data_IF_339076279556
#
_entry.id   IF_339076279556
#
_cell.length_a   1.000
_cell.length_b   1.000
_cell.length_c   1.000
_cell.angle_alpha   90.00
_cell.angle_beta   90.00
_cell.angle_gamma   90.00
#
_symmetry.space_group_name_H-M   'P 1'
#
loop_
_entity.id
_entity.type
_entity.pdbx_description
1 polymer ?
#
# COMPACT_ATOMS: atom_id res chain seq x y z
N UNK A 1 -46.99 45.52 16.10
CA UNK A 1 -46.44 44.71 15.05
C UNK A 1 -45.39 44.35 15.70
N UNK A 2 -44.96 42.85 16.58
CA UNK A 2 -44.01 42.28 16.70
C UNK A 2 -43.86 41.22 16.08
N UNK A 3 -42.94 40.96 14.93
CA UNK A 3 -42.18 40.08 14.10
C UNK A 3 -41.51 39.43 14.67
N UNK A 4 -41.96 37.74 15.39
CA UNK A 4 -41.10 36.76 15.74
C UNK A 4 -39.94 36.20 14.65
N UNK A 5 -38.97 36.73 14.39
CA UNK A 5 -37.89 36.00 13.73
C UNK A 5 -37.62 34.79 13.80
N UNK A 6 -37.95 33.49 13.59
CA UNK A 6 -37.23 32.19 13.63
C UNK A 6 -36.18 32.07 13.03
N UNK A 7 -35.22 31.79 13.61
CA UNK A 7 -34.22 31.58 13.78
C UNK A 7 -33.96 29.77 13.08
N UNK A 8 -33.66 29.35 11.85
CA UNK A 8 -33.40 27.95 11.65
C UNK A 8 -32.05 27.67 11.98
N UNK A 9 -31.55 26.90 12.98
CA UNK A 9 -30.17 26.71 13.02
C UNK A 9 -30.30 25.49 12.46
N UNK A 10 -30.16 24.97 10.95
CA UNK A 10 -29.58 24.23 10.34
C UNK A 10 -28.10 23.49 10.72
N UNK A 11 -28.99 22.25 11.49
CA UNK A 11 -27.26 21.43 12.27
C UNK A 11 -26.87 21.26 10.95
N UNK A 12 -25.82 21.47 11.09
CA UNK A 12 -24.60 20.70 10.01
C UNK A 12 -24.38 19.60 10.82
N UNK A 13 -24.95 18.39 10.07
CA UNK A 13 -24.48 16.88 10.46
C UNK A 13 -22.78 17.18 10.24
N UNK A 14 -22.08 16.70 10.57
CA UNK A 14 -20.86 16.56 10.68
C UNK A 14 -20.51 15.72 9.40
N UNK A 15 -19.82 16.34 8.44
CA UNK A 15 -19.25 15.00 7.78
C UNK A 15 -18.18 13.90 8.91
N UNK A 16 -18.53 13.31 9.38
CA UNK A 16 -17.92 11.96 9.99
C UNK A 16 -16.94 11.66 8.61
N UNK A 17 -15.60 12.37 8.69
CA UNK A 17 -14.67 11.58 8.35
C UNK A 17 -14.52 10.24 8.23
N UNK A 18 -15.65 9.51 7.65
CA UNK A 18 -15.53 7.91 7.67
C UNK A 18 -14.56 7.03 7.01
N UNK A 19 -13.60 6.37 7.63
CA UNK A 19 -12.62 5.46 6.87
C UNK A 19 -13.83 4.56 5.94
N UNK A 20 -13.23 4.60 4.84
CA UNK A 20 -14.84 3.52 4.01
C UNK A 20 -14.07 1.95 3.68
N UNK A 21 -12.59 1.71 4.16
CA UNK A 21 -12.21 0.22 3.49
C UNK A 21 -13.15 -1.01 4.49
N UNK A 22 -12.98 -2.16 3.75
CA UNK A 22 -13.67 -3.36 4.19
C UNK A 22 -12.94 -4.08 5.37
N UNK A 23 -13.15 -4.02 6.20
CA UNK A 23 -13.30 -4.30 7.17
C UNK A 23 -14.02 -5.87 8.17
N UNK A 24 -14.44 -6.35 6.86
CA UNK A 24 -15.23 -7.69 7.38
C UNK A 24 -14.08 -8.84 6.88
N UNK A 25 -13.01 -8.96 7.61
CA UNK A 25 -11.58 -9.67 7.03
C UNK A 25 -11.06 -10.17 5.64
N UNK A 26 -10.15 -11.49 5.65
CA UNK A 26 -10.32 -11.88 3.80
C UNK A 26 -11.39 -12.13 3.51
N UNK A 27 -11.26 -11.86 2.25
CA UNK A 27 -12.54 -13.01 1.66
C UNK A 27 -12.25 -14.49 1.35
N UNK A 28 -13.38 -14.66 1.27
CA UNK A 28 -12.91 -16.23 0.85
C UNK A 28 -12.62 -16.67 -0.55
N UNK A 29 -11.86 -17.23 -0.78
CA UNK A 29 -10.74 -17.80 -2.26
C UNK A 29 -12.06 -18.90 -2.79
N UNK A 30 -12.02 -18.60 -3.95
CA UNK A 30 -12.85 -19.29 -4.91
C UNK A 30 -12.20 -20.72 -5.09
N UNK A 31 -11.35 -20.57 -5.18
CA UNK A 31 -10.30 -21.60 -5.03
C UNK A 31 -8.60 -21.12 -5.36
N UNK A 32 -7.63 -22.53 -5.49
CA UNK A 32 -5.94 -21.85 -4.77
C UNK A 32 -5.31 -22.42 -6.52
N UNK A 33 -4.37 -21.25 -7.03
CA UNK A 33 -3.33 -21.53 -7.69
C UNK A 33 -1.91 -21.10 -7.23
N UNK A 34 -1.63 -22.56 -6.66
CA UNK A 34 0.03 -22.37 -6.49
C UNK A 34 0.99 -22.53 -7.77
N UNK A 35 1.80 -21.67 -7.70
CA UNK A 35 3.25 -21.61 -8.80
C UNK A 35 4.70 -21.63 -8.61
N UNK A 36 5.25 -22.25 -8.92
CA UNK A 36 6.66 -22.05 -8.39
C UNK A 36 7.61 -20.87 -9.55
N UNK A 37 6.88 -20.45 -10.34
CA UNK A 37 7.36 -19.26 -11.25
C UNK A 37 6.10 -17.91 -11.17
N UNK A 38 6.60 -17.09 -11.55
CA UNK A 38 6.13 -15.22 -11.22
C UNK A 38 4.98 -15.85 -12.19
N UNK A 39 3.85 -15.01 -11.77
CA UNK A 39 2.54 -14.86 -13.00
C UNK A 39 2.57 -13.69 -13.31
N UNK A 40 3.13 -13.54 -14.54
CA UNK A 40 3.51 -11.94 -15.62
C UNK A 40 2.15 -11.12 -16.14
N UNK A 41 1.79 -10.25 -15.72
CA UNK A 41 1.05 -9.29 -16.62
C UNK A 41 1.25 -8.38 -17.43
N UNK A 42 1.10 -8.79 -18.96
CA UNK A 42 1.70 -7.67 -19.59
C UNK A 42 0.80 -6.03 -19.41
N UNK A 43 2.31 -5.84 -20.27
CA UNK A 43 1.86 -3.68 -19.97
C UNK A 43 0.58 -3.48 -20.70
N UNK A 44 -0.07 -2.65 -20.03
CA UNK A 44 -2.03 -2.29 -19.89
C UNK A 44 -2.91 -3.41 -19.64
N UNK A 45 -2.35 -4.40 -19.81
CA UNK A 45 -3.40 -5.75 -19.82
C UNK A 45 -3.81 -5.75 -18.48
N UNK A 46 -5.38 -7.00 -17.89
CA UNK A 46 -5.99 -6.87 -17.01
C UNK A 46 -5.86 -8.39 -16.65
N UNK A 47 -5.37 -8.49 -15.54
CA UNK A 47 -5.88 -9.94 -14.78
C UNK A 47 -6.78 -9.48 -13.54
N UNK A 48 -8.14 -10.76 -14.38
CA UNK A 48 -8.72 -10.34 -13.10
C UNK A 48 -8.90 -12.19 -12.42
N UNK A 49 -8.13 -12.33 -11.14
CA UNK A 49 -7.94 -13.23 -10.49
C UNK A 49 -9.33 -14.10 -10.14
N UNK A 50 -10.33 -13.54 -10.07
CA UNK A 50 -11.40 -13.98 -9.87
C UNK A 50 -12.25 -14.19 -8.37
N UNK A 51 -11.79 -13.96 -7.15
CA UNK A 51 -11.08 -14.27 -5.77
C UNK A 51 -10.14 -15.37 -5.74
N UNK A 52 -9.67 -15.85 -6.64
CA UNK A 52 -8.72 -17.24 -6.21
C UNK A 52 -7.67 -17.02 -5.39
N UNK A 53 -7.14 -17.78 -4.90
CA UNK A 53 -5.71 -17.66 -3.67
C UNK A 53 -4.44 -17.67 -4.44
N UNK A 54 -3.12 -17.01 -5.09
CA UNK A 54 -2.11 -17.45 -5.46
C UNK A 54 -0.78 -17.32 -4.29
N UNK A 55 -0.28 -18.23 -4.39
CA UNK A 55 0.88 -18.42 -3.87
C UNK A 55 1.87 -18.73 -4.64
N UNK A 56 3.28 -19.01 -3.96
CA UNK A 56 4.58 -19.88 -4.72
C UNK A 56 4.67 -21.23 -4.53
N UNK A 57 4.01 -21.85 -3.49
CA UNK A 57 3.97 -23.32 -2.99
C UNK A 57 4.58 -23.22 -1.54
N UNK A 58 4.39 -24.30 -0.60
CA UNK A 58 4.42 -24.29 0.12
C UNK A 58 6.17 -24.23 1.07
N UNK A 59 6.49 -23.15 2.01
CA UNK A 59 8.29 -22.64 2.55
C UNK A 59 8.64 -21.90 1.48
N UNK A 60 7.65 -21.27 0.34
CA UNK A 60 8.42 -20.04 -0.08
C UNK A 60 8.81 -18.87 0.43
N UNK A 61 7.97 -18.79 1.40
CA UNK A 61 8.09 -17.20 2.46
C UNK A 61 9.75 -18.02 3.28
N UNK A 62 10.84 -16.93 2.73
CA UNK A 62 12.07 -17.13 3.98
C UNK A 62 12.15 -15.47 4.78
N UNK A 63 11.24 -15.30 5.46
CA UNK A 63 11.00 -14.29 5.81
C UNK A 63 11.68 -13.11 5.43
N UNK A 64 11.92 -12.58 6.28
CA UNK A 64 12.88 -10.86 5.89
C UNK A 64 13.94 -11.09 4.71
N UNK A 65 14.28 -12.06 4.04
CA UNK A 65 15.05 -11.92 2.91
C UNK A 65 14.53 -11.79 1.28
N UNK A 66 15.16 -10.41 1.38
CA UNK A 66 14.48 -10.00 0.26
C UNK A 66 14.94 -10.74 -1.25
N UNK A 67 14.29 -11.15 -1.93
CA UNK A 67 13.78 -11.47 -3.17
C UNK A 67 14.10 -10.76 -4.51
N UNK A 68 14.32 -11.12 -5.34
CA UNK A 68 13.80 -10.68 -6.61
C UNK A 68 12.40 -10.92 -7.56
N UNK A 69 12.31 -10.05 -8.66
CA UNK A 69 11.15 -10.00 -9.44
C UNK A 69 10.42 -11.64 -9.46
N UNK A 70 11.33 -12.16 -10.44
CA UNK A 70 11.18 -13.68 -9.74
C UNK A 70 10.61 -14.75 -8.89
N UNK A 71 10.60 -14.08 -7.81
CA UNK A 71 10.26 -14.19 -6.54
C UNK A 71 8.91 -13.91 -6.07
N UNK A 72 8.76 -12.83 -6.72
CA UNK A 72 7.25 -12.57 -6.28
C UNK A 72 5.79 -13.09 -7.22
N UNK A 73 4.94 -13.29 -6.16
CA UNK A 73 3.26 -13.96 -6.89
C UNK A 73 2.78 -13.11 -8.06
N UNK A 74 3.16 -12.28 -8.24
CA UNK A 74 2.80 -11.10 -9.85
C UNK A 74 3.86 -10.57 -9.74
N UNK A 75 4.42 -10.18 -11.13
CA UNK A 75 4.98 -9.12 -11.21
C UNK A 75 4.43 -8.48 -13.03
N UNK A 76 3.38 -7.02 -12.49
CA UNK A 76 2.77 -6.51 -13.55
C UNK A 76 3.88 -5.16 -13.91
N UNK A 77 3.73 -5.46 -15.61
CA UNK A 77 4.70 -4.45 -16.46
C UNK A 77 3.72 -3.33 -16.47
N UNK A 78 4.51 -2.09 -16.78
CA UNK A 78 3.58 -0.61 -17.07
C UNK A 78 2.04 -0.63 -17.16
N UNK A 79 1.57 0.20 -16.50
CA UNK A 79 -0.03 0.39 -16.88
C UNK A 79 -1.09 -1.10 -16.93
N UNK A 80 -0.50 -2.17 -16.15
CA UNK A 80 -0.85 -2.99 -15.92
C UNK A 80 -2.16 -3.02 -14.64
N UNK A 81 -3.04 -3.81 -14.97
CA UNK A 81 -4.24 -4.08 -13.61
C UNK A 81 -4.56 -5.43 -12.84
N UNK A 82 -4.11 -5.62 -12.16
CA UNK A 82 -4.57 -6.65 -10.98
C UNK A 82 -5.57 -7.06 -10.18
N UNK A 83 -6.54 -7.65 -10.23
CA UNK A 83 -7.73 -7.64 -9.68
C UNK A 83 -8.56 -8.36 -9.04
N UNK A 84 -9.16 -8.51 -7.64
CA UNK A 84 -9.97 -9.93 -6.90
C UNK A 84 -9.11 -11.14 -7.14
N UNK A 85 -7.87 -10.53 -6.40
CA UNK A 85 -6.94 -11.35 -6.24
C UNK A 85 -6.82 -11.79 -4.17
N UNK A 86 -6.26 -12.96 -4.26
CA UNK A 86 -5.91 -13.13 -2.41
C UNK A 86 -4.50 -13.90 -3.04
N UNK A 87 -3.39 -13.49 -2.39
CA UNK A 87 -2.02 -13.57 -1.99
C UNK A 87 -2.02 -14.42 -0.61
N UNK A 88 -1.16 -15.81 -0.85
CA UNK A 88 -1.61 -16.53 -0.03
C UNK A 88 -0.55 -16.26 0.94
N UNK A 89 -0.23 -16.41 2.21
CA UNK A 89 1.00 -17.05 3.33
C UNK A 89 2.43 -17.30 2.65
N UNK A 90 2.21 -18.00 1.78
CA UNK A 90 3.34 -19.22 1.09
C UNK A 90 3.84 -18.15 -0.45
N UNK A 91 3.92 -16.67 -0.47
CA UNK A 91 3.83 -15.81 -1.65
C UNK A 91 5.81 -15.91 -1.98
N UNK A 92 6.29 -15.61 -0.68
CA UNK A 92 7.78 -15.16 -0.83
C UNK A 92 8.03 -13.90 -0.99
N UNK A 93 7.70 -13.32 -2.07
CA UNK A 93 7.61 -11.93 -2.46
C UNK A 93 5.93 -11.78 -3.02
N UNK A 94 5.21 -10.63 -2.54
CA UNK A 94 3.42 -10.23 -2.88
C UNK A 94 3.47 -9.86 -4.64
N UNK A 95 3.66 -8.69 -4.64
CA UNK A 95 3.39 -8.22 -5.93
C UNK A 95 4.39 -7.13 -6.11
N UNK A 96 4.69 -7.14 -7.56
CA UNK A 96 6.07 -6.26 -8.25
C UNK A 96 5.49 -5.23 -8.81
N UNK A 97 5.36 -4.02 -9.11
CA UNK A 97 5.11 -3.64 -10.52
C UNK A 97 6.93 -2.73 -10.77
N UNK A 98 6.46 -3.04 -12.34
CA UNK A 98 7.48 -2.25 -12.92
C UNK A 98 6.99 -0.63 -13.89
N UNK A 99 7.15 0.05 -13.56
CA UNK A 99 6.37 1.47 -13.90
C UNK A 99 4.96 1.57 -12.98
N UNK A 100 4.47 2.40 -13.33
CA UNK A 100 2.60 2.29 -12.72
C UNK A 100 1.78 1.19 -12.86
N UNK A 101 1.15 1.05 -12.14
CA UNK A 101 0.44 -0.21 -12.33
C UNK A 101 -0.78 0.20 -11.39
N UNK A 102 -2.28 -0.91 -11.57
CA UNK A 102 -3.42 -0.63 -10.67
C UNK A 102 -3.64 -2.19 -10.18
N UNK A 103 -4.34 -1.84 -8.54
CA UNK A 103 -4.67 -3.09 -8.26
C UNK A 103 -5.75 -2.80 -7.69
N UNK A 104 -6.74 -3.74 -7.86
CA UNK A 104 -7.99 -3.43 -7.67
C UNK A 104 -8.39 -4.88 -6.25
N UNK A 105 -8.83 -4.40 -5.21
CA UNK A 105 -9.41 -5.57 -4.09
C UNK A 105 -8.10 -6.47 -4.66
N UNK A 106 -6.86 -6.20 -4.43
CA UNK A 106 -5.91 -7.41 -3.70
C UNK A 106 -5.45 -7.54 -2.05
N UNK A 107 -5.98 -8.78 -1.82
CA UNK A 107 -5.65 -9.13 -0.60
C UNK A 107 -4.12 -9.74 -0.32
N UNK A 108 -3.69 -9.88 1.02
CA UNK A 108 -2.28 -10.15 1.01
C UNK A 108 -2.88 -10.89 2.67
N UNK A 109 -2.83 -12.39 2.75
CA UNK A 109 -3.23 -12.72 3.83
C UNK A 109 -2.26 -13.07 5.13
N UNK A 110 -0.79 -12.99 4.55
CA UNK A 110 0.23 -12.82 5.76
C UNK A 110 1.41 -12.50 4.59
N UNK A 111 1.88 -11.19 5.34
CA UNK A 111 2.86 -10.52 4.37
C UNK A 111 4.62 -11.20 4.90
N UNK A 112 5.18 -11.41 3.85
CA UNK A 112 6.28 -12.35 4.11
C UNK A 112 7.62 -11.52 4.34
N UNK A 113 8.14 -10.45 3.08
CA UNK A 113 8.59 -9.39 2.79
C UNK A 113 8.09 -8.21 2.99
N UNK A 114 7.78 -7.96 1.59
CA UNK A 114 6.96 -6.96 1.48
C UNK A 114 5.44 -7.13 0.50
N UNK A 115 4.40 -6.53 0.69
CA UNK A 115 3.09 -7.27 0.21
C UNK A 115 3.39 -6.69 -1.47
N UNK A 116 3.51 -5.12 -1.64
CA UNK A 116 3.71 -4.32 -2.98
C UNK A 116 4.81 -3.87 -3.37
N UNK A 117 5.53 -3.82 -4.08
CA UNK A 117 6.69 -3.73 -4.29
C UNK A 117 6.57 -2.75 -5.75
N UNK A 118 7.26 -1.33 -5.81
CA UNK A 118 6.67 -0.54 -6.86
C UNK A 118 8.29 -0.31 -7.28
N UNK A 119 8.44 0.08 -8.45
CA UNK A 119 10.04 -0.27 -9.05
C UNK A 119 9.57 0.75 -10.78
N UNK A 120 10.58 1.74 -10.75
CA UNK A 120 10.70 1.91 -11.86
C UNK A 120 9.79 3.14 -13.01
N UNK A 121 8.65 3.14 -11.73
CA UNK A 121 7.59 4.60 -11.99
C UNK A 121 8.16 5.72 -11.95
N UNK A 122 8.00 6.61 -13.16
CA UNK A 122 8.35 7.91 -13.24
C UNK A 122 8.13 8.97 -12.38
N UNK A 123 8.15 10.33 -12.33
CA UNK A 123 7.55 11.40 -11.57
C UNK A 123 6.56 11.89 -13.13
N UNK A 124 5.30 12.19 -12.20
CA UNK A 124 4.05 11.68 -12.79
C UNK A 124 3.07 10.88 -13.31
N UNK A 125 4.03 9.56 -12.87
CA UNK A 125 3.24 8.38 -13.29
C UNK A 125 2.61 8.15 -11.41
N UNK A 126 1.33 7.42 -11.96
CA UNK A 126 0.53 7.39 -11.04
C UNK A 126 0.03 5.55 -10.86
N UNK A 127 0.36 5.24 -9.45
CA UNK A 127 0.14 3.94 -8.96
C UNK A 127 -1.08 3.77 -8.21
N UNK A 128 -2.03 3.05 -8.67
CA UNK A 128 -2.87 3.16 -7.83
C UNK A 128 -3.49 1.45 -6.95
N UNK A 129 -3.72 1.90 -5.83
CA UNK A 129 -4.44 0.70 -4.69
C UNK A 129 -5.42 0.54 -4.43
N UNK A 130 -6.51 0.69 -4.86
CA UNK A 130 -7.82 1.02 -4.50
C UNK A 130 -8.37 -0.25 -3.87
N UNK A 131 -9.24 -0.56 -2.61
CA UNK A 131 -9.91 -1.01 -1.93
C UNK A 131 -8.85 -2.74 -1.65
N UNK A 132 -9.01 -3.39 -1.50
CA UNK A 132 -7.97 -4.66 -0.77
C UNK A 132 -7.53 -4.68 0.90
N UNK A 133 -7.16 -5.61 1.10
CA UNK A 133 -6.12 -5.30 2.50
C UNK A 133 -4.76 -6.43 2.40
N UNK A 134 -3.76 -6.10 3.84
CA UNK A 134 -2.78 -6.75 4.14
C UNK A 134 -2.80 -7.33 5.88
N UNK A 135 -2.16 -8.12 6.06
CA UNK A 135 -2.00 -8.36 7.20
C UNK A 135 -0.48 -9.10 7.41
N UNK A 136 -0.51 -8.59 8.68
CA UNK A 136 1.04 -9.90 9.20
C UNK A 136 2.07 -9.20 8.51
N UNK A 137 2.22 -7.97 8.63
CA UNK A 137 3.71 -7.24 7.53
C UNK A 137 4.39 -6.96 8.49
N UNK A 138 5.55 -7.60 9.25
CA UNK A 138 6.53 -7.00 9.95
C UNK A 138 6.97 -5.84 9.61
N UNK A 139 7.53 -5.62 8.29
CA UNK A 139 8.47 -3.85 8.12
C UNK A 139 7.26 -3.21 7.42
N UNK A 140 6.96 -3.28 6.11
CA UNK A 140 6.57 -2.88 5.46
C UNK A 140 5.57 -3.70 4.28
N UNK A 141 4.70 -2.91 4.36
CA UNK A 141 3.50 -3.15 3.08
C UNK A 141 3.85 -2.95 1.94
N UNK A 142 3.78 -1.54 1.63
CA UNK A 142 3.98 -1.01 0.34
C UNK A 142 5.77 -0.55 0.45
N UNK A 143 6.31 -0.77 -0.59
CA UNK A 143 7.90 0.14 -1.42
C UNK A 143 7.72 0.45 -2.36
N UNK A 144 8.34 1.59 -2.31
CA UNK A 144 8.05 2.20 -3.47
C UNK A 144 9.42 2.97 -3.88
N UNK A 145 10.03 2.22 -4.75
CA UNK A 145 11.52 2.37 -5.24
C UNK A 145 11.76 3.46 -6.36
N UNK A 146 10.49 3.75 -7.28
CA UNK A 146 10.26 4.13 -8.55
C UNK A 146 10.16 5.43 -8.09
N UNK A 147 9.41 7.18 -8.68
CA UNK A 147 9.44 7.93 -8.99
C UNK A 147 8.76 8.70 -8.84
N UNK A 148 7.51 7.90 -8.60
CA UNK A 148 5.97 8.62 -8.91
C UNK A 148 5.27 8.70 -7.77
N UNK A 149 3.84 8.43 -7.83
CA UNK A 149 2.99 8.82 -6.51
C UNK A 149 2.03 7.59 -6.78
N UNK A 150 1.97 7.22 -4.99
CA UNK A 150 1.15 5.90 -4.92
C UNK A 150 -0.04 6.20 -4.02
N UNK A 151 -1.67 5.84 -4.86
CA UNK A 151 -2.65 5.97 -3.98
C UNK A 151 -3.09 5.04 -3.65
N UNK A 152 -3.54 5.33 -2.50
CA UNK A 152 -3.83 4.21 -1.47
C UNK A 152 -5.37 4.37 -0.92
N UNK A 153 -6.65 3.70 -1.41
CA UNK A 153 -7.62 3.86 -1.13
C UNK A 153 -8.53 3.04 -0.89
N UNK A 154 -9.15 2.94 0.11
CA UNK A 154 -9.97 2.33 0.85
C UNK A 154 -9.04 1.03 1.75
N UNK A 155 -8.30 0.94 1.93
CA UNK A 155 -7.02 -0.37 1.97
C UNK A 155 -7.36 -0.23 3.74
N UNK A 156 -7.50 -1.86 3.67
CA UNK A 156 -7.26 -2.12 4.97
C UNK A 156 -5.79 -3.13 5.32
N UNK A 157 -5.40 -2.36 6.87
CA UNK A 157 -4.53 -3.10 7.38
C UNK A 157 -4.21 -3.58 8.62
N UNK A 158 -3.71 -4.88 8.65
CA UNK A 158 -4.16 -5.04 10.63
C UNK A 158 -2.64 -5.82 10.31
N UNK A 159 -1.60 -5.87 11.32
CA UNK A 159 -0.64 -6.39 12.17
C UNK A 159 0.55 -5.76 11.06
N UNK A 160 1.19 -4.54 11.13
CA UNK A 160 2.14 -3.98 10.26
C UNK A 160 3.08 -3.21 10.90
N UNK A 161 4.29 -2.85 10.38
CA UNK A 161 5.57 -2.31 10.50
C UNK A 161 4.87 -0.76 9.90
N UNK A 162 4.74 -0.70 8.61
CA UNK A 162 4.79 0.58 7.50
C UNK A 162 3.49 0.19 6.78
N UNK A 163 2.87 0.74 6.26
CA UNK A 163 1.73 0.77 5.45
C UNK A 163 2.74 1.54 3.92
N UNK A 164 2.97 2.76 4.20
CA UNK A 164 3.74 2.79 3.05
C UNK A 164 5.54 3.56 3.25
N UNK A 165 6.64 3.13 2.54
CA UNK A 165 7.41 3.42 2.41
C UNK A 165 8.26 4.03 1.21
N UNK A 166 8.77 5.41 0.86
CA UNK A 166 9.40 5.75 0.17
C UNK A 166 11.14 5.64 0.18
N UNK A 167 11.55 4.24 -0.64
CA UNK A 167 12.73 3.89 -0.36
C UNK A 167 14.43 4.74 -0.12
N UNK A 168 14.45 4.56 1.68
CA UNK A 168 14.91 5.44 1.55
C UNK A 168 16.53 5.27 1.79
N UNK A 169 17.24 4.06 1.50
CA UNK A 169 18.43 4.30 0.94
C UNK A 169 18.23 3.71 -0.90
N UNK A 170 17.65 3.28 -1.26
CA UNK A 170 17.94 3.19 -2.76
C UNK A 170 19.13 4.14 -3.30
N UNK A 171 20.06 3.14 -4.74
CA UNK A 171 20.91 3.92 -5.25
C UNK A 171 21.16 5.15 -5.87
N UNK A 172 19.51 4.87 -6.18
CA UNK A 172 19.12 6.17 -7.16
C UNK A 172 17.93 7.07 -6.00
N UNK A 173 17.88 8.31 -6.19
CA UNK A 173 16.83 8.76 -5.07
C UNK A 173 16.39 9.85 -5.95
N UNK A 174 14.90 10.02 -5.73
CA UNK A 174 13.86 11.08 -6.15
C UNK A 174 12.74 11.43 -4.88
N UNK A 175 12.01 12.78 -5.71
CA UNK A 175 10.62 12.52 -4.72
C UNK A 175 9.96 11.75 -5.19
N UNK A 176 8.86 11.19 -4.08
CA UNK A 176 8.62 10.56 -4.33
C UNK A 176 6.75 10.94 -3.40
N UNK A 177 5.58 10.53 -3.98
CA UNK A 177 4.58 11.15 -3.34
C UNK A 177 3.73 9.99 -2.82
N UNK A 178 3.01 10.08 -1.62
CA UNK A 178 1.48 9.17 -1.19
C UNK A 178 0.57 10.03 -0.73
N UNK A 179 -0.84 9.38 -1.35
CA UNK A 179 -1.95 9.59 -1.08
C UNK A 179 -3.00 8.99 -0.86
N UNK A 180 -3.40 8.73 1.13
CA UNK A 180 -4.12 7.67 1.56
C UNK A 180 -4.80 8.31 1.76
N UNK A 181 -6.26 7.62 1.55
CA UNK A 181 -7.59 7.57 1.70
C UNK A 181 -8.74 6.90 2.07
N UNK A 182 -9.78 6.67 2.71
CA UNK A 182 -10.50 6.59 3.47
C UNK A 182 -10.34 5.18 4.04
N UNK A 183 -8.68 4.51 4.28
CA UNK A 183 -8.09 3.46 4.52
C UNK A 183 -8.41 3.40 6.15
N UNK A 184 -8.54 2.27 6.53
CA UNK A 184 -8.93 1.24 8.07
C UNK A 184 -7.51 0.24 8.04
N UNK A 185 -6.82 1.40 9.40
CA UNK A 185 -5.36 0.67 9.64
C UNK A 185 -5.37 0.10 11.30
N UNK A 186 -4.86 -1.14 11.60
CA UNK A 186 -4.88 -1.44 13.16
C UNK A 186 -3.93 -2.09 13.36
N UNK A 187 -3.79 -2.24 14.95
CA UNK A 187 -2.44 -3.08 15.28
C UNK A 187 -0.80 -2.75 14.68
N UNK A 188 -0.73 -1.15 14.89
CA UNK A 188 0.76 -1.20 13.67
C UNK A 188 1.05 -0.08 13.61
N UNK A 189 2.40 0.36 12.77
CA UNK A 189 3.10 1.33 13.26
C UNK A 189 3.13 2.29 12.14
N UNK A 190 3.47 3.21 11.30
CA UNK A 190 3.38 4.51 11.33
C UNK A 190 2.71 4.20 8.96
N UNK A 191 1.75 5.31 9.05
CA UNK A 191 1.20 5.20 7.24
C UNK A 191 1.85 5.35 6.75
N UNK A 192 2.77 6.68 6.55
CA UNK A 192 3.14 7.30 5.43
C UNK A 192 4.89 7.22 6.08
N UNK A 193 6.02 6.57 5.77
CA UNK A 193 7.24 7.09 5.52
C UNK A 193 7.91 7.69 4.71
N UNK A 194 8.63 8.93 4.75
CA UNK A 194 8.72 9.79 3.64
C UNK A 194 10.07 10.28 3.65
N UNK A 195 10.91 10.49 2.77
CA UNK A 195 12.04 10.84 3.10
C UNK A 195 12.29 12.39 2.43
N UNK A 196 12.00 13.14 3.88
CA UNK A 196 11.82 14.58 3.88
C UNK A 196 13.06 16.08 2.92
N UNK A 197 14.21 15.18 3.34
CA UNK A 197 14.97 15.61 2.13
C UNK A 197 15.28 15.13 0.66
N UNK A 198 14.69 14.34 0.02
CA UNK A 198 14.17 14.52 -1.33
C UNK A 198 13.22 14.33 -2.28
N UNK A 199 12.54 15.41 -0.53
CA UNK A 199 10.74 16.51 -0.99
C UNK A 199 9.67 15.68 -1.17
N UNK A 200 10.02 14.46 -0.68
CA UNK A 200 8.82 13.97 -0.53
C UNK A 200 7.44 14.32 -0.34
N UNK A 201 6.13 14.03 -0.42
CA UNK A 201 5.05 14.26 0.19
C UNK A 201 4.02 13.14 0.18
N UNK A 202 3.43 13.06 1.98
CA UNK A 202 2.12 12.30 2.46
C UNK A 202 1.51 13.08 2.32
N UNK A 203 -0.09 12.97 2.03
CA UNK A 203 -1.59 12.91 2.41
C UNK A 203 -2.23 11.56 2.66
N UNK A 204 -2.82 12.64 3.99
CA UNK A 204 -3.69 11.27 4.50
C UNK A 204 -4.92 11.94 5.09
N UNK A 205 -5.67 11.61 4.77
CA UNK A 205 -7.41 12.12 4.31
C UNK A 205 -8.33 11.36 4.51
N UNK A 206 -9.31 11.07 5.44
CA UNK A 206 -10.67 10.52 5.45
C UNK A 206 -10.28 8.98 6.27
N UNK A 207 -9.26 9.10 7.00
CA UNK A 207 -9.10 7.34 7.46
C UNK A 207 -8.99 6.76 8.88
N UNK A 208 -9.08 5.79 9.29
CA UNK A 208 -8.98 5.67 10.30
C UNK A 208 -7.86 4.71 11.17
N UNK A 209 -6.91 4.78 11.95
CA UNK A 209 -6.01 4.80 12.33
C UNK A 209 -5.55 4.52 14.24
N UNK A 210 -4.70 3.91 14.83
CA UNK A 210 -4.40 3.72 16.33
C UNK A 210 -3.43 3.93 16.46
N UNK A 211 -2.14 4.51 15.36
CA UNK A 211 -0.89 5.31 15.57
C UNK A 211 -0.79 6.22 16.12
N UNK A 212 0.00 6.59 16.86
CA UNK A 212 -0.10 8.04 16.75
C UNK A 212 1.15 8.63 16.31
N UNK A 213 1.67 8.55 15.42
CA UNK A 213 2.80 9.02 14.12
C UNK A 213 2.36 8.24 12.78
N UNK A 214 1.27 9.06 12.32
CA UNK A 214 0.95 8.87 11.00
C UNK A 214 1.47 9.00 9.45
N UNK A 215 2.41 9.71 10.01
CA UNK A 215 3.20 10.34 8.83
C UNK A 215 5.02 10.18 9.72
N UNK A 216 5.74 9.60 9.36
CA UNK A 216 7.15 9.75 9.75
C UNK A 216 8.24 10.22 8.54
N UNK A 217 8.90 11.10 9.25
CA UNK A 217 9.81 11.91 8.37
C UNK A 217 11.21 11.55 8.34
N UNK A 218 11.85 11.09 7.38
CA UNK A 218 13.46 10.28 7.27
C UNK A 218 14.49 11.40 6.82
N UNK A 219 15.67 11.58 7.15
CA UNK A 219 16.58 11.59 6.54
C UNK A 219 17.07 10.48 5.36
N UNK A 220 16.17 10.54 3.89
CA UNK A 220 17.01 9.22 3.47
C UNK A 220 18.80 9.47 3.03
N UNK A 221 19.01 8.41 2.03
CA UNK A 221 20.16 8.54 1.39
C UNK A 221 20.41 7.75 0.12
N UNK A 222 21.52 7.75 -0.31
CA UNK A 222 21.17 6.61 -1.43
C UNK A 222 22.86 5.88 -1.25
N UNK A 223 22.24 4.28 -1.39
CA UNK A 223 23.08 3.35 -0.98
C UNK A 223 23.31 3.16 0.25
N UNK A 224 24.60 2.74 0.73
CA UNK A 224 24.64 1.33 2.03
C UNK A 224 24.88 2.35 3.35
N UNK A 225 23.15 2.78 2.99
CA UNK A 225 23.35 3.80 4.39
C UNK A 225 22.03 3.74 5.11
N UNK A 226 21.86 3.75 6.41
CA UNK A 226 20.35 3.34 6.60
C UNK A 226 19.66 4.91 7.20
N UNK A 227 18.39 4.84 6.97
CA UNK A 227 17.92 6.04 7.01
C UNK A 227 17.88 6.40 8.50
N UNK A 228 17.82 7.83 8.94
CA UNK A 228 17.15 8.23 10.38
C UNK A 228 15.86 8.74 10.00
N UNK A 229 15.15 8.47 11.13
CA UNK A 229 14.02 9.21 11.49
C UNK A 229 14.34 10.89 12.35
N UNK A 230 13.88 11.50 11.83
CA UNK A 230 13.72 12.97 12.11
C UNK A 230 12.99 13.50 12.22
N UNK A 231 11.83 13.10 12.29
CA UNK A 231 10.53 13.89 12.70
C UNK A 231 9.28 13.27 12.41
N UNK A 232 7.90 13.96 12.86
CA UNK A 232 6.70 13.33 12.15
C UNK A 232 5.79 14.27 11.48
N UNK A 233 5.27 13.77 10.75
CA UNK A 233 3.97 14.46 9.92
C UNK A 233 3.15 14.19 10.37
N UNK A 234 1.88 15.15 10.20
CA UNK A 234 0.41 14.68 9.87
C UNK A 234 -0.47 13.90 9.19
N UNK A 235 0.46 13.87 7.64
CA UNK A 235 0.16 13.50 6.59
C UNK A 235 -1.43 14.79 6.25
#
# INVERSE_FOLDING_TARGET
>A
MKFLFALSIASLAGLSAACDAYTGGLPTATGTVSSSAVIEIAAGETFDGGWKKYDRGSGACSDQSEGDYEDAVFYLHEGATLQNVIIGANQAEGVHCTGYCTLNYVWFEDVCEDAITIKNDEAGDYTNIIGGGAYHAEDKVIQHNGCGTVNIINFFVSDYGKLYRSCGNCKSQCSRNVYISGIYAEDGGTLAGINSNYGDTATIIDSCYDTSHPCTLYDGCAGSCEPEVVGYCSG
#
